data_IF_959094221387
#
_entry.id   IF_959094221387
#
_cell.length_a   1.000
_cell.length_b   1.000
_cell.length_c   1.000
_cell.angle_alpha   90.00
_cell.angle_beta   90.00
_cell.angle_gamma   90.00
#
_symmetry.space_group_name_H-M   'P 1'
#
loop_
_entity.id
_entity.type
_entity.pdbx_description
1 polymer ?
#
# COMPACT_ATOMS: atom_id res chain seq x y z
N UNK A 1 -14.77 -10.45 23.85
CA UNK A 1 -14.16 -11.83 24.88
C UNK A 1 -12.64 -11.54 24.70
N UNK A 2 -12.43 -10.88 26.00
CA UNK A 2 -10.86 -9.88 25.90
C UNK A 2 -10.01 -11.04 26.72
N UNK A 3 -9.81 -12.52 26.12
CA UNK A 3 -9.04 -13.28 27.30
C UNK A 3 -7.72 -14.61 26.11
N UNK A 4 -7.59 -13.73 24.90
CA UNK A 4 -6.40 -14.58 24.20
C UNK A 4 -5.74 -14.33 25.47
N UNK A 5 -5.16 -14.96 26.17
CA UNK A 5 -4.08 -14.94 27.18
C UNK A 5 -2.86 -14.55 26.47
N UNK A 6 -2.11 -12.98 26.80
CA UNK A 6 -1.25 -11.83 26.62
C UNK A 6 0.37 -13.34 25.96
N UNK A 7 0.40 -14.39 26.97
CA UNK A 7 1.53 -14.96 26.46
C UNK A 7 0.95 -15.64 24.80
N UNK A 8 -0.37 -16.02 24.69
CA UNK A 8 -0.34 -16.54 23.70
C UNK A 8 -0.32 -15.98 22.54
N UNK A 9 -0.99 -14.52 22.67
CA UNK A 9 -1.28 -13.62 21.99
C UNK A 9 0.02 -13.36 21.26
N UNK A 10 1.56 -13.23 22.17
CA UNK A 10 2.74 -13.21 22.09
C UNK A 10 3.58 -14.35 21.14
N UNK A 11 3.23 -15.28 21.17
CA UNK A 11 3.79 -16.41 20.66
C UNK A 11 3.31 -16.54 19.59
N UNK A 12 1.64 -16.07 19.02
CA UNK A 12 1.34 -16.14 17.58
C UNK A 12 1.56 -14.93 17.41
N UNK A 13 1.93 -13.84 17.30
CA UNK A 13 2.99 -12.68 16.85
C UNK A 13 4.32 -12.95 16.35
N UNK A 14 5.11 -13.84 17.28
CA UNK A 14 6.09 -14.18 17.02
C UNK A 14 6.35 -15.23 15.65
N UNK A 15 5.70 -16.27 15.50
CA UNK A 15 5.24 -16.88 14.49
C UNK A 15 4.99 -16.19 13.31
N UNK A 16 4.00 -15.41 13.25
CA UNK A 16 3.57 -14.17 12.23
C UNK A 16 4.85 -13.50 11.93
N UNK A 17 5.43 -13.20 12.78
CA UNK A 17 7.39 -12.20 12.10
C UNK A 17 7.63 -13.15 11.62
N UNK A 18 7.87 -14.50 11.81
CA UNK A 18 9.11 -15.20 11.42
C UNK A 18 8.36 -15.16 9.96
N UNK A 19 7.35 -15.83 9.69
CA UNK A 19 7.01 -16.06 8.43
C UNK A 19 6.64 -15.38 7.24
N UNK A 20 6.43 -13.69 8.15
CA UNK A 20 6.84 -12.61 7.52
C UNK A 20 7.97 -12.21 7.41
N UNK A 21 8.67 -12.41 8.09
CA UNK A 21 10.17 -12.44 7.71
C UNK A 21 10.69 -13.32 6.29
N UNK A 22 10.18 -14.40 6.47
CA UNK A 22 10.53 -15.66 5.42
C UNK A 22 9.83 -15.07 4.19
N UNK A 23 8.85 -14.43 3.88
CA UNK A 23 8.77 -13.57 2.91
C UNK A 23 6.94 -13.81 2.36
N UNK A 24 6.35 -14.21 3.40
CA UNK A 24 4.61 -14.39 3.13
C UNK A 24 4.18 -12.73 3.54
N UNK A 25 3.27 -12.28 3.15
CA UNK A 25 2.35 -11.08 3.38
C UNK A 25 0.96 -11.24 4.22
N UNK A 26 1.38 -11.11 5.43
CA UNK A 26 0.69 -11.30 6.46
C UNK A 26 -0.21 -10.09 6.82
N UNK A 27 -2.11 -10.48 6.74
CA UNK A 27 -3.11 -9.22 7.24
C UNK A 27 -3.75 -9.84 8.13
N UNK A 28 -3.26 -9.25 9.44
CA UNK A 28 -4.23 -9.97 10.77
C UNK A 28 -5.44 -8.52 11.32
N UNK A 29 -6.50 -8.74 11.24
CA UNK A 29 -7.77 -7.75 11.80
C UNK A 29 -7.57 -8.24 13.43
N UNK A 30 -7.35 -7.81 13.95
CA UNK A 30 -7.30 -7.35 15.46
C UNK A 30 -8.23 -6.33 16.16
N UNK A 31 -9.19 -6.18 16.74
CA UNK A 31 -9.49 -5.41 17.85
C UNK A 31 -8.51 -4.69 19.37
N UNK A 32 -7.17 -5.44 19.31
CA UNK A 32 -6.41 -5.29 20.40
C UNK A 32 -5.24 -4.44 20.02
N UNK A 33 -5.00 -3.57 20.64
CA UNK A 33 -3.88 -2.37 19.88
C UNK A 33 -2.68 -2.77 20.45
N UNK A 34 -2.44 -3.30 21.39
CA UNK A 34 -1.15 -4.27 21.45
C UNK A 34 -0.57 -4.81 20.75
N UNK A 35 -1.27 -5.67 20.00
CA UNK A 35 -0.57 -6.67 18.66
C UNK A 35 -1.26 -6.04 17.68
N UNK A 36 -1.49 -4.45 17.16
CA UNK A 36 -1.92 -3.74 16.37
C UNK A 36 -0.22 -2.73 16.36
N UNK A 37 0.01 -2.48 17.97
CA UNK A 37 1.40 -1.78 17.68
C UNK A 37 2.65 -2.74 17.53
N UNK A 38 2.56 -3.79 17.73
CA UNK A 38 3.59 -4.99 17.13
C UNK A 38 4.00 -4.98 15.61
N UNK A 39 2.91 -4.39 15.13
CA UNK A 39 2.87 -5.13 13.25
C UNK A 39 3.31 -3.64 12.74
N UNK A 40 4.62 -3.32 11.51
CA UNK A 40 5.25 -2.36 10.96
C UNK A 40 4.28 -1.57 10.06
N UNK A 41 2.73 -1.94 9.94
CA UNK A 41 2.00 -1.36 9.16
C UNK A 41 0.50 -1.39 9.90
N UNK A 42 -0.33 -0.46 10.24
CA UNK A 42 -1.18 -0.22 11.22
C UNK A 42 -2.35 0.90 10.24
N UNK A 43 -3.54 -0.35 9.70
CA UNK A 43 -4.84 0.38 9.33
C UNK A 43 -5.45 0.65 10.08
N UNK A 44 -6.62 1.66 10.52
CA UNK A 44 -7.72 1.99 11.26
C UNK A 44 -8.85 1.76 9.98
N UNK A 45 -9.54 1.19 9.95
CA UNK A 45 -11.09 0.87 9.78
C UNK A 45 -12.35 1.67 10.42
N UNK A 46 -12.53 2.56 9.90
CA UNK A 46 -14.54 2.82 10.21
C UNK A 46 -15.44 2.91 9.60
N UNK A 47 -16.84 2.54 9.61
CA UNK A 47 -17.55 2.39 8.42
C UNK A 47 -17.40 2.42 7.06
N UNK A 48 -16.46 1.16 6.76
CA UNK A 48 -15.75 0.76 5.43
C UNK A 48 -15.01 2.25 5.27
N UNK A 49 -14.95 3.08 5.84
CA UNK A 49 -13.35 4.10 5.12
C UNK A 49 -12.35 3.84 5.98
N UNK A 50 -11.30 3.92 5.34
CA UNK A 50 -9.70 3.77 6.24
C UNK A 50 -9.23 4.99 7.03
N UNK A 51 -9.58 5.49 7.95
CA UNK A 51 -9.29 6.32 9.04
C UNK A 51 -7.65 7.02 9.24
N UNK A 52 -7.23 5.93 9.67
CA UNK A 52 -5.47 6.25 9.69
C UNK A 52 -4.92 4.81 9.00
N UNK A 53 -3.86 5.32 8.75
CA UNK A 53 -2.42 4.34 8.02
C UNK A 53 -1.07 4.74 8.07
N UNK A 54 -0.75 3.64 9.39
CA UNK A 54 0.56 4.34 9.78
C UNK A 54 1.46 3.16 9.27
N UNK A 55 1.93 3.59 8.33
CA UNK A 55 2.97 2.25 7.35
C UNK A 55 4.55 3.12 7.85
N UNK A 56 4.66 2.25 8.76
CA UNK A 56 6.01 2.25 9.12
C UNK A 56 7.26 2.78 8.15
N UNK A 57 7.66 3.64 7.53
CA UNK A 57 8.13 4.11 6.33
C UNK A 57 9.80 3.62 6.45
N UNK A 58 9.81 2.40 5.61
CA UNK A 58 10.73 2.06 4.63
C UNK A 58 10.17 2.79 3.50
N UNK A 59 10.80 3.78 3.05
CA UNK A 59 10.13 4.71 2.04
C UNK A 59 10.55 4.08 1.01
N UNK A 60 9.60 3.44 0.29
CA UNK A 60 9.29 3.57 -1.18
C UNK A 60 8.50 4.86 -1.47
N UNK A 61 9.21 5.25 -1.84
CA UNK A 61 8.47 7.04 -2.61
C UNK A 61 7.16 6.64 -3.48
N UNK A 62 6.51 6.91 -3.92
CA UNK A 62 5.08 6.61 -4.55
C UNK A 62 5.95 5.82 -5.91
N UNK A 63 5.43 4.65 -5.83
CA UNK A 63 6.15 4.13 -6.94
C UNK A 63 5.34 5.02 -8.59
N UNK A 64 6.30 5.37 -9.21
CA UNK A 64 5.56 6.37 -10.21
C UNK A 64 5.45 5.28 -11.48
N UNK A 65 3.74 5.22 -11.61
CA UNK A 65 3.38 4.32 -12.69
C UNK A 65 4.01 4.93 -13.50
N UNK A 66 4.90 4.47 -14.60
CA UNK A 66 5.19 5.07 -16.06
C UNK A 66 4.13 5.70 -16.11
N UNK A 67 3.77 6.88 -16.58
CA UNK A 67 2.54 7.32 -17.48
C UNK A 67 2.93 6.37 -19.01
N UNK A 68 1.89 5.49 -19.34
CA UNK A 68 1.49 4.48 -20.97
C UNK A 68 2.26 5.76 -21.87
N UNK A 69 3.29 6.10 -22.18
CA UNK A 69 3.80 6.51 -23.48
C UNK A 69 2.72 6.60 -24.75
N UNK A 70 2.27 7.76 -25.03
CA UNK A 70 1.09 8.20 -26.06
C UNK A 70 1.84 8.38 -27.04
N UNK A 71 1.38 7.18 -27.91
CA UNK A 71 2.08 6.78 -29.34
C UNK A 71 1.64 7.81 -30.27
N UNK A 72 0.52 8.94 -29.81
CA UNK A 72 -0.28 9.69 -31.00
C UNK A 72 0.20 11.09 -30.58
N UNK A 73 1.54 11.64 -31.45
CA UNK A 73 2.07 12.89 -31.47
C UNK A 73 0.54 13.37 -32.40
N UNK A 74 0.82 15.17 -32.34
CA UNK A 74 -0.07 15.73 -32.86
C UNK A 74 0.61 15.25 -34.25
N UNK A 75 -0.89 14.92 -35.72
CA UNK A 75 -0.38 14.56 -36.67
C UNK A 75 -0.19 15.95 -37.10
N UNK A 76 1.29 16.11 -38.00
CA UNK A 76 1.50 17.56 -38.80
C UNK A 76 0.73 18.18 -39.45
N UNK A 77 0.11 18.91 -39.57
CA UNK A 77 -0.73 19.72 -40.87
C UNK A 77 -0.03 19.43 -41.58
N UNK A 78 -0.59 19.06 -43.09
CA UNK A 78 -0.17 19.35 -44.14
C UNK A 78 -0.04 20.91 -44.88
N UNK A 79 1.33 20.98 -45.47
CA UNK A 79 1.92 22.42 -46.27
C UNK A 79 0.58 23.03 -47.42
N UNK A 80 0.47 24.00 -46.42
CA UNK A 80 -0.40 24.46 -47.11
C UNK A 80 0.13 25.13 -48.47
N UNK A 81 -0.22 25.03 -49.82
CA UNK A 81 0.19 25.53 -51.07
C UNK A 81 0.02 26.99 -51.47
N UNK A 82 0.59 27.57 -51.64
CA UNK A 82 1.49 28.79 -51.55
C UNK A 82 0.36 29.29 -52.78
N UNK A 83 -0.02 31.13 -52.41
CA UNK A 83 -0.42 31.80 -53.51
C UNK A 83 0.67 32.33 -54.37
N UNK A 84 -0.38 32.10 -55.22
CA UNK A 84 0.18 32.67 -56.68
C UNK A 84 -0.62 34.24 -57.04
N UNK A 85 0.40 35.15 -57.28
CA UNK A 85 -0.26 36.46 -57.90
C UNK A 85 -1.53 36.34 -58.76
#
# INVERSE_FOLDING_TARGET
TGNLDSATGQSILALLEDLHAGGATIVVITHDQVIAAHMPRQIHMLDGQITSDTAATAARGPASIPAPANPRGPAASPPRPGGFS
#
